data_IF_484748860604
#
_entry.id   IF_484748860604
#
_cell.length_a   1.000
_cell.length_b   1.000
_cell.length_c   1.000
_cell.angle_alpha   90.00
_cell.angle_beta   90.00
_cell.angle_gamma   90.00
#
_symmetry.space_group_name_H-M   'P 1'
#
loop_
_entity.id
_entity.type
_entity.pdbx_description
1 polymer ?
#
# COMPACT_ATOMS: atom_id res chain seq x y z
N UNK A 1 -17.68 7.18 10.29
CA UNK A 1 -16.72 7.56 9.86
C UNK A 1 -15.22 6.89 11.08
N UNK A 2 -14.32 5.98 10.58
CA UNK A 2 -13.26 5.34 11.02
C UNK A 2 -12.05 6.24 11.29
N UNK A 3 -11.68 6.29 12.42
CA UNK A 3 -11.06 7.21 12.88
C UNK A 3 -9.83 6.90 13.50
N UNK A 4 -8.77 7.38 12.84
CA UNK A 4 -7.11 6.35 13.61
C UNK A 4 -6.42 7.53 14.62
N UNK A 5 -6.50 7.46 16.09
CA UNK A 5 -5.93 8.79 16.54
C UNK A 5 -4.13 8.82 16.40
N UNK A 6 -3.59 7.06 16.19
CA UNK A 6 -2.40 6.82 16.10
C UNK A 6 -1.57 7.50 15.07
N UNK A 7 -2.54 7.44 14.02
CA UNK A 7 -1.84 8.22 12.63
C UNK A 7 -0.96 9.48 12.16
N UNK A 8 -0.12 9.39 11.48
CA UNK A 8 0.51 10.66 11.40
C UNK A 8 1.44 10.18 13.09
N UNK A 9 2.10 9.35 13.28
CA UNK A 9 2.74 9.23 14.61
C UNK A 9 1.82 10.20 16.28
N UNK A 10 0.58 9.58 16.11
CA UNK A 10 -0.48 10.90 16.73
C UNK A 10 -0.79 11.41 16.93
N UNK A 11 -0.16 12.62 15.89
CA UNK A 11 -1.12 13.96 15.69
C UNK A 11 -2.35 13.65 15.18
N UNK A 12 -2.23 12.69 14.42
CA UNK A 12 -4.01 11.85 14.39
C UNK A 12 -4.45 12.50 15.26
N UNK A 13 -4.77 12.52 16.54
CA UNK A 13 -5.73 12.72 17.62
C UNK A 13 -5.62 13.91 18.15
N UNK A 14 -4.65 15.06 17.76
CA UNK A 14 -4.93 16.69 17.99
C UNK A 14 -6.01 17.15 16.77
N UNK A 15 -6.19 16.37 15.76
CA UNK A 15 -6.84 16.58 14.56
C UNK A 15 -8.61 16.53 14.11
N UNK A 16 -8.67 15.48 15.58
CA UNK A 16 -9.58 14.57 15.26
C UNK A 16 -11.16 15.69 15.44
N UNK A 17 -10.92 17.03 16.28
CA UNK A 17 -12.09 17.99 16.94
C UNK A 17 -11.89 18.51 15.24
N UNK A 18 -11.35 18.86 15.02
CA UNK A 18 -11.51 19.75 13.55
C UNK A 18 -11.76 18.77 12.52
N UNK A 19 -11.22 17.81 12.65
CA UNK A 19 -11.80 17.08 10.92
C UNK A 19 -13.67 16.68 11.15
N UNK A 20 -14.22 16.59 12.86
CA UNK A 20 -15.39 16.53 13.17
C UNK A 20 -16.37 17.34 12.48
N UNK A 21 -15.83 18.73 13.23
CA UNK A 21 -16.15 20.16 12.49
C UNK A 21 -16.45 20.24 11.53
N UNK A 22 -15.39 19.60 10.67
CA UNK A 22 -15.46 20.15 9.19
C UNK A 22 -16.60 19.30 8.80
N UNK A 23 -16.05 17.92 9.15
CA UNK A 23 -17.11 17.08 8.62
C UNK A 23 -18.94 17.21 8.80
N UNK A 24 -19.26 17.61 9.82
CA UNK A 24 -20.52 17.80 10.83
C UNK A 24 -20.99 19.13 9.75
N UNK A 25 -20.39 19.95 9.65
CA UNK A 25 -20.64 21.51 8.59
C UNK A 25 -20.88 21.11 7.32
N UNK A 26 -20.31 20.00 6.50
CA UNK A 26 -20.58 19.80 5.07
C UNK A 26 -21.51 18.54 4.86
N UNK A 27 -21.66 17.75 6.36
CA UNK A 27 -22.17 16.74 5.40
C UNK A 27 -23.07 16.34 6.58
N UNK A 28 -23.52 17.31 7.61
CA UNK A 28 -24.43 16.76 8.31
C UNK A 28 -23.73 16.06 9.77
N UNK A 29 -25.18 15.51 10.20
CA UNK A 29 -24.87 14.20 11.09
C UNK A 29 -24.20 12.68 10.46
N UNK A 30 -23.45 12.23 11.21
CA UNK A 30 -22.53 10.96 10.92
C UNK A 30 -22.56 10.15 12.35
N UNK A 31 -22.38 8.64 11.85
CA UNK A 31 -21.58 8.05 13.18
C UNK A 31 -19.91 8.05 13.03
N UNK A 32 -19.63 7.73 13.74
CA UNK A 32 -18.17 8.06 13.92
C UNK A 32 -17.72 6.71 15.14
N UNK A 33 -16.41 6.20 14.68
CA UNK A 33 -15.58 5.00 15.46
C UNK A 33 -14.27 5.70 15.13
N UNK A 34 -13.38 5.44 16.95
CA UNK A 34 -12.18 5.71 16.81
C UNK A 34 -11.52 4.24 17.29
N UNK A 35 -10.21 4.17 16.56
CA UNK A 35 -9.49 2.60 16.50
C UNK A 35 -8.54 3.25 18.35
N UNK A 36 -8.60 1.70 18.76
CA UNK A 36 -7.63 1.68 19.89
C UNK A 36 -6.65 0.74 19.96
N UNK A 37 -6.12 0.17 18.96
CA UNK A 37 -5.39 -0.38 18.52
C UNK A 37 -5.23 -0.85 17.01
N UNK A 38 -4.17 -1.62 16.88
CA UNK A 38 -3.75 -1.45 15.50
C UNK A 38 -4.73 -2.94 14.89
N UNK A 39 -5.50 -2.55 13.79
CA UNK A 39 -6.43 -3.80 13.56
C UNK A 39 -7.88 -3.46 13.75
N UNK A 40 -8.10 -2.51 14.35
CA UNK A 40 -9.49 -2.70 15.05
C UNK A 40 -10.28 -1.42 13.43
N UNK A 41 -9.34 -0.90 12.44
CA UNK A 41 -10.05 -0.53 11.52
C UNK A 41 -11.03 -1.48 10.92
N UNK A 42 -10.65 -3.15 10.39
CA UNK A 42 -11.51 -3.60 9.84
C UNK A 42 -12.77 -3.94 10.42
N UNK A 43 -12.77 -4.51 11.88
CA UNK A 43 -13.58 -5.18 12.42
C UNK A 43 -14.74 -3.52 12.77
N UNK A 44 -14.39 -2.20 12.90
CA UNK A 44 -15.41 -0.97 12.78
C UNK A 44 -15.79 -1.13 11.46
N UNK A 45 -15.19 -1.13 10.25
CA UNK A 45 -15.63 -0.82 9.23
C UNK A 45 -16.64 -1.79 8.91
N UNK A 46 -16.67 -3.21 9.05
CA UNK A 46 -17.25 -3.93 9.37
C UNK A 46 -18.71 -3.96 9.80
N UNK A 47 -18.67 -3.56 11.13
CA UNK A 47 -20.07 -3.19 11.90
C UNK A 47 -20.48 -2.18 11.50
N UNK A 48 -19.73 -1.14 10.70
CA UNK A 48 -20.67 -0.10 10.24
C UNK A 48 -21.42 -0.38 9.08
N UNK A 49 -20.59 -1.28 8.12
CA UNK A 49 -21.73 -2.02 6.57
C UNK A 49 -22.22 -2.81 7.18
N UNK A 50 -22.22 -3.50 8.44
CA UNK A 50 -23.69 -4.41 8.78
C UNK A 50 -24.48 -2.91 9.50
N UNK A 51 -24.62 -2.08 9.72
CA UNK A 51 -25.63 -1.17 10.45
C UNK A 51 -25.82 -0.48 9.09
N UNK A 52 -25.56 -0.74 7.94
CA UNK A 52 -25.91 0.07 6.47
C UNK A 52 -25.46 1.55 6.05
N UNK A 53 -24.04 1.46 6.71
CA UNK A 53 -23.58 2.75 6.22
C UNK A 53 -22.89 2.37 4.87
N UNK A 54 -23.47 3.39 3.88
CA UNK A 54 -23.18 2.95 2.09
C UNK A 54 -21.82 4.01 1.77
N UNK A 55 -20.90 4.79 2.68
CA UNK A 55 -20.01 4.76 2.77
C UNK A 55 -19.31 5.38 4.10
N UNK A 56 -18.03 4.49 3.84
CA UNK A 56 -16.98 4.64 4.98
C UNK A 56 -16.00 5.66 4.89
N UNK A 57 -15.61 6.77 5.81
CA UNK A 57 -14.84 7.09 5.78
C UNK A 57 -13.50 7.15 6.61
N UNK A 58 -12.45 6.59 5.86
CA UNK A 58 -11.16 6.30 6.33
C UNK A 58 -10.31 7.58 7.17
N UNK A 59 -10.26 8.08 7.91
CA UNK A 59 -9.18 8.84 8.48
C UNK A 59 -8.26 8.45 9.33
N UNK A 60 -7.15 8.43 8.20
CA UNK A 60 -5.52 7.93 8.96
C UNK A 60 -4.48 8.28 7.51
N UNK A 61 -3.68 7.13 7.67
CA UNK A 61 -2.87 7.29 6.40
C UNK A 61 -2.86 5.17 5.34
N UNK A 62 -1.98 5.47 4.33
CA UNK A 62 -2.13 4.20 3.98
C UNK A 62 -2.78 2.61 4.27
N UNK A 63 -2.09 2.32 5.42
CA UNK A 63 -2.41 1.15 6.65
C UNK A 63 -3.78 1.03 6.57
N UNK A 64 -4.39 2.44 7.75
CA UNK A 64 -5.89 2.48 7.45
C UNK A 64 -6.66 2.66 6.30
N UNK A 65 -6.00 2.81 5.58
CA UNK A 65 -7.41 2.49 4.29
C UNK A 65 -7.33 1.75 3.68
N UNK A 66 -6.29 0.57 3.64
CA UNK A 66 -6.12 -0.53 3.05
C UNK A 66 -7.02 -1.54 3.85
N UNK A 67 -7.07 -1.76 5.37
CA UNK A 67 -7.62 -2.68 6.49
C UNK A 67 -8.96 -1.95 5.91
N UNK A 68 -9.38 -0.73 6.18
CA UNK A 68 -10.82 -0.28 5.67
C UNK A 68 -11.73 -0.83 4.53
N UNK A 69 -10.72 -0.46 3.23
CA UNK A 69 -10.96 -0.93 1.78
C UNK A 69 -11.08 -2.81 1.48
N UNK A 70 -10.36 -3.17 2.94
CA UNK A 70 -10.50 -4.85 2.64
C UNK A 70 -12.09 -5.06 3.03
N UNK A 71 -12.73 -4.27 3.83
CA UNK A 71 -14.63 -4.83 4.29
C UNK A 71 -14.90 -4.20 3.36
N UNK A 72 -14.56 -3.15 2.27
CA UNK A 72 -15.66 -2.17 1.24
C UNK A 72 -15.52 -3.02 0.14
N UNK A 73 -14.24 -3.63 0.16
CA UNK A 73 -14.13 -4.67 -1.46
C UNK A 73 -15.25 -5.81 -1.48
N UNK A 74 -15.98 -5.63 -2.25
CA UNK A 74 -16.93 -7.05 -2.66
C UNK A 74 -18.80 -6.81 -1.64
N UNK A 75 -18.38 -5.89 -1.09
CA UNK A 75 -19.84 -5.73 -0.09
C UNK A 75 -20.84 -5.85 -0.77
N UNK A 76 -21.51 -6.51 -0.20
CA UNK A 76 -23.07 -6.80 -0.65
C UNK A 76 -24.13 -5.91 -0.86
N UNK A 77 -24.18 -5.41 -1.71
CA UNK A 77 -25.08 -3.94 -1.70
C UNK A 77 -24.05 -2.60 -2.17
N UNK A 78 -22.85 -2.80 -2.31
CA UNK A 78 -22.16 -2.26 -2.47
C UNK A 78 -21.88 -0.99 -1.50
N UNK A 79 -20.96 -0.50 -1.23
CA UNK A 79 -20.25 0.76 -0.52
C UNK A 79 -18.79 1.32 -0.80
N UNK A 80 -18.79 2.46 -0.49
CA UNK A 80 -17.99 3.20 -1.07
C UNK A 80 -16.91 3.85 -0.19
N UNK A 81 -15.77 3.55 -0.37
CA UNK A 81 -14.58 4.39 0.65
C UNK A 81 -14.24 6.20 0.23
N UNK A 82 -14.01 6.71 1.45
CA UNK A 82 -13.69 8.04 1.32
C UNK A 82 -12.96 8.02 2.60
N UNK A 83 -11.54 8.70 1.75
CA UNK A 83 -9.74 8.53 2.34
C UNK A 83 -10.02 9.94 2.88
N UNK A 84 -9.55 10.16 4.20
CA UNK A 84 -8.90 11.78 4.48
C UNK A 84 -7.54 11.52 5.18
N UNK A 85 -6.93 12.64 4.83
CA UNK A 85 -5.27 12.23 4.96
C UNK A 85 -4.86 12.59 6.39
N UNK A 86 -4.43 11.78 7.27
CA UNK A 86 -3.82 12.25 8.29
C UNK A 86 -2.60 11.49 8.64
N UNK A 87 -2.03 10.27 7.62
CA UNK A 87 -1.03 9.70 7.75
C UNK A 87 0.68 10.09 7.32
N UNK A 88 1.74 9.63 7.23
CA UNK A 88 2.71 10.16 7.07
C UNK A 88 3.27 10.27 5.41
N UNK A 89 3.08 9.15 4.79
CA UNK A 89 3.01 8.96 3.63
C UNK A 89 1.59 8.91 2.84
N UNK A 90 0.16 8.79 2.53
CA UNK A 90 -0.78 8.88 2.24
C UNK A 90 -0.60 8.78 0.48
N UNK A 91 -0.05 7.71 0.00
CA UNK A 91 0.42 7.76 -1.57
C UNK A 91 -0.69 7.22 -2.16
N UNK A 92 -1.83 6.69 -1.49
CA UNK A 92 -3.13 6.15 -2.79
C UNK A 92 -3.95 7.30 -2.48
N UNK A 93 -4.02 8.60 -1.21
CA UNK A 93 -4.81 9.28 -1.58
C UNK A 93 -3.94 10.72 -2.78
N UNK A 94 -2.61 11.02 -2.82
CA UNK A 94 -1.31 11.37 -4.05
C UNK A 94 -1.96 11.03 -5.13
N UNK A 95 -2.39 9.34 -5.47
CA UNK A 95 -3.12 8.62 -6.63
C UNK A 95 -4.42 9.08 -6.83
N UNK A 96 -5.26 9.87 -6.42
CA UNK A 96 -6.45 10.60 -6.22
C UNK A 96 -6.76 12.01 -6.36
N UNK A 97 -5.73 12.34 -5.98
CA UNK A 97 -5.41 14.00 -6.40
C UNK A 97 -5.85 14.71 -5.07
N UNK A 98 -6.00 14.20 -4.22
CA UNK A 98 -6.20 14.89 -2.73
C UNK A 98 -5.22 15.48 -2.27
N UNK A 99 -5.49 16.73 -1.86
CA UNK A 99 -4.65 18.01 -1.48
C UNK A 99 -4.55 17.21 -0.02
N UNK A 100 -3.02 17.85 0.40
CA UNK A 100 -2.67 17.13 1.99
C UNK A 100 -2.42 18.61 2.59
N UNK A 101 -3.07 19.74 2.06
CA UNK A 101 -2.62 20.81 2.51
C UNK A 101 -3.83 21.54 3.28
N UNK A 102 -5.02 20.85 3.01
CA UNK A 102 -6.20 21.65 2.88
C UNK A 102 -7.00 20.53 3.19
N UNK A 103 -7.19 19.91 5.00
CA UNK A 103 -8.12 19.14 5.42
C UNK A 103 -9.76 19.78 4.43
N UNK A 104 -10.09 20.93 4.32
CA UNK A 104 -11.41 21.44 3.82
C UNK A 104 -11.23 21.07 2.52
N UNK A 105 -10.50 20.85 1.55
CA UNK A 105 -10.71 20.27 0.12
C UNK A 105 -10.90 18.99 0.49
N UNK A 106 -10.07 18.41 1.12
CA UNK A 106 -10.69 16.42 1.28
C UNK A 106 -12.06 16.77 1.43
N UNK A 107 -12.48 17.44 2.54
CA UNK A 107 -13.63 17.34 3.18
C UNK A 107 -14.90 17.87 2.14
N UNK A 108 -14.27 18.76 1.70
CA UNK A 108 -15.58 19.55 0.32
C UNK A 108 -15.35 18.08 -0.80
N UNK A 109 -14.95 17.57 -1.24
CA UNK A 109 -14.17 16.70 -2.30
C UNK A 109 -15.55 15.31 -1.72
N UNK A 110 -15.58 14.91 -0.25
CA UNK A 110 -16.42 14.38 0.27
C UNK A 110 -17.76 14.40 0.07
N UNK A 111 -17.60 15.85 0.46
CA UNK A 111 -19.08 16.80 0.11
C UNK A 111 -19.65 16.49 -1.02
N UNK A 112 -18.62 16.67 -2.24
CA UNK A 112 -19.16 16.38 -3.47
C UNK A 112 -19.78 15.44 -4.06
N UNK A 113 -19.94 13.84 -3.44
CA UNK A 113 -19.82 12.63 -3.41
C UNK A 113 -19.45 12.61 -4.73
N UNK A 114 -18.53 12.88 -5.52
CA UNK A 114 -18.32 12.31 -6.70
C UNK A 114 -17.01 11.04 -6.51
N UNK A 115 -17.69 9.62 -7.10
CA UNK A 115 -17.22 8.43 -7.12
C UNK A 115 -16.40 8.48 -8.41
N UNK A 116 -15.20 7.63 -8.23
CA UNK A 116 -13.94 7.01 -9.62
C UNK A 116 -13.93 5.45 -8.77
N UNK A 117 -14.00 4.66 -9.90
CA UNK A 117 -14.11 3.41 -10.14
C UNK A 117 -12.77 2.90 -10.00
N UNK A 118 -11.99 2.53 -8.73
CA UNK A 118 -10.28 2.25 -9.37
C UNK A 118 -10.05 1.08 -9.04
N UNK A 119 -9.23 0.04 -9.31
CA UNK A 119 -8.95 -1.14 -9.31
C UNK A 119 -8.06 -1.74 -7.96
N UNK A 120 -7.58 -2.90 -7.50
CA UNK A 120 -7.06 -3.35 -6.25
C UNK A 120 -6.50 -4.45 -6.71
N UNK A 121 -5.33 -4.44 -6.56
CA UNK A 121 -4.10 -5.07 -5.91
C UNK A 121 -4.83 -6.46 -4.99
N UNK A 122 -4.65 -7.26 -5.35
CA UNK A 122 -4.78 -8.95 -4.79
C UNK A 122 -3.59 -9.73 -4.88
N UNK A 123 -3.03 -10.08 -3.10
CA UNK A 123 -2.00 -10.86 -2.95
C UNK A 123 -2.69 -12.02 -2.05
N UNK A 124 -2.45 -12.73 -3.06
CA UNK A 124 -2.35 -14.90 -2.68
C UNK A 124 -1.13 -15.39 -1.77
N UNK A 125 -0.99 -16.00 -0.74
CA UNK A 125 -0.03 -16.99 -0.52
C UNK A 125 -0.36 -17.88 0.32
N UNK A 126 0.26 -19.05 0.58
CA UNK A 126 -0.28 -20.32 0.58
C UNK A 126 -0.47 -20.24 2.55
N UNK A 127 -1.60 -21.03 2.84
CA UNK A 127 -1.69 -21.18 4.48
C UNK A 127 -0.46 -21.70 5.18
N UNK A 128 -0.33 -23.06 4.66
CA UNK A 128 0.91 -23.94 5.01
C UNK A 128 2.00 -24.38 3.91
N UNK A 129 2.78 -24.51 4.34
CA UNK A 129 4.20 -24.64 3.24
C UNK A 129 3.37 -25.91 2.27
N UNK A 130 2.62 -26.93 2.90
CA UNK A 130 2.31 -28.63 1.85
C UNK A 130 1.33 -27.59 1.37
N UNK A 131 0.75 -26.44 0.68
CA UNK A 131 -0.19 -25.75 0.20
C UNK A 131 -0.65 -26.40 -0.77
N UNK A 132 -1.19 -27.01 -1.80
CA UNK A 132 -1.47 -27.57 -2.91
C UNK A 132 -2.41 -26.65 -3.79
N UNK A 133 -2.01 -26.29 -4.80
CA UNK A 133 -2.38 -25.38 -5.96
C UNK A 133 -3.77 -25.89 -6.08
N UNK A 134 -5.27 -25.54 -5.83
CA UNK A 134 -6.53 -25.53 -5.88
C UNK A 134 -7.76 -26.03 -4.64
N UNK A 135 -6.85 -25.78 -3.34
CA UNK A 135 -7.54 -25.86 -2.50
C UNK A 135 -7.80 -23.96 -1.69
N UNK A 136 -8.48 -23.11 -2.15
CA UNK A 136 -8.56 -22.12 -1.65
C UNK A 136 -9.10 -21.82 -0.29
N UNK A 137 -9.04 -22.64 0.32
CA UNK A 137 -9.35 -22.40 1.66
C UNK A 137 -7.42 -22.65 2.74
N UNK A 138 -7.16 -23.27 1.78
CA UNK A 138 -5.37 -23.27 2.40
C UNK A 138 -4.93 -21.86 1.85
N UNK A 139 -5.05 -20.71 1.42
CA UNK A 139 -4.75 -19.76 0.62
C UNK A 139 -5.12 -18.77 1.57
N UNK A 140 -4.09 -17.24 1.75
CA UNK A 140 -4.71 -16.22 2.57
C UNK A 140 -4.78 -15.11 1.51
N UNK A 141 -5.49 -14.35 1.66
CA UNK A 141 -5.13 -13.29 0.59
C UNK A 141 -5.74 -12.06 1.20
N UNK A 142 -4.89 -11.11 0.62
CA UNK A 142 -4.88 -9.38 1.28
C UNK A 142 -5.28 -8.53 0.01
N UNK A 143 -5.87 -7.47 0.06
CA UNK A 143 -5.84 -6.81 -0.89
C UNK A 143 -5.17 -4.96 -1.18
N UNK A 144 -4.59 -4.69 -1.56
CA UNK A 144 -3.66 -3.70 -1.34
C UNK A 144 -4.49 -2.44 -2.89
N UNK A 145 -4.02 -1.00 -1.66
CA UNK A 145 -4.77 0.22 -2.71
C UNK A 145 -3.46 0.45 -3.37
N UNK A 146 -2.02 0.53 -2.80
CA UNK A 146 -0.96 1.39 -3.49
C UNK A 146 -0.21 0.11 -4.28
N UNK A 147 0.80 -0.68 -3.42
CA UNK A 147 1.71 -1.64 -3.31
C UNK A 147 1.48 -2.74 -2.56
N UNK A 148 2.31 -3.91 -3.04
CA UNK A 148 3.36 -4.77 -2.61
C UNK A 148 4.79 -4.61 -2.77
N UNK A 149 5.75 -4.91 -1.77
CA UNK A 149 6.75 -4.79 -2.16
C UNK A 149 7.63 -5.93 -1.23
N UNK A 150 8.84 -6.28 -2.02
CA UNK A 150 9.67 -7.06 -1.54
C UNK A 150 11.18 -6.38 -1.62
N UNK A 151 11.71 -7.02 -0.68
CA UNK A 151 13.05 -7.07 -0.50
C UNK A 151 13.91 -5.75 0.17
N UNK A 152 14.34 -4.49 -0.14
CA UNK A 152 15.08 -3.32 0.64
C UNK A 152 14.03 -2.74 1.25
N UNK A 153 12.27 -2.75 0.92
CA UNK A 153 11.60 -2.04 1.25
C UNK A 153 11.05 -2.06 3.03
N UNK A 154 11.43 -3.75 2.76
CA UNK A 154 11.46 -4.43 4.39
C UNK A 154 12.48 -3.90 5.35
N UNK A 155 13.23 -4.29 4.68
CA UNK A 155 14.70 -3.90 5.64
C UNK A 155 14.73 -2.62 5.93
N UNK A 156 13.92 -1.77 5.55
CA UNK A 156 13.89 0.04 5.84
C UNK A 156 13.00 -0.28 7.03
N UNK A 157 11.69 -0.62 7.10
CA UNK A 157 10.92 -0.43 7.82
C UNK A 157 11.06 -1.31 9.11
N UNK A 158 11.90 -2.53 9.35
CA UNK A 158 12.53 -3.02 10.17
C UNK A 158 13.16 -1.90 11.18
N UNK A 159 14.13 -1.79 10.13
CA UNK A 159 15.20 -0.67 10.77
C UNK A 159 14.46 0.65 11.30
N UNK A 160 13.61 1.42 10.76
CA UNK A 160 12.92 2.14 11.40
C UNK A 160 11.95 1.75 12.76
N UNK A 161 11.44 0.71 12.76
CA UNK A 161 10.56 0.28 13.79
C UNK A 161 11.90 -0.04 15.20
N UNK A 162 12.92 -0.16 15.00
CA UNK A 162 14.15 -0.79 15.91
C UNK A 162 14.55 0.79 16.32
N UNK A 163 14.73 1.82 15.74
CA UNK A 163 15.16 3.43 16.04
C UNK A 163 14.45 4.01 17.29
N UNK A 164 15.00 4.02 17.82
CA UNK A 164 14.69 4.92 19.41
C UNK A 164 14.86 6.26 19.42
N UNK A 165 15.63 6.96 18.68
CA UNK A 165 16.49 8.35 18.89
C UNK A 165 16.52 8.95 17.22
N UNK A 166 15.49 8.64 16.21
CA UNK A 166 14.71 10.09 15.31
C UNK A 166 13.63 9.22 15.11
N UNK A 167 12.74 11.02 14.97
CA UNK A 167 11.14 10.59 13.96
C UNK A 167 11.48 11.43 12.87
N UNK A 168 9.99 10.76 12.17
CA UNK A 168 9.91 11.07 11.00
C UNK A 168 10.37 10.86 9.50
N UNK A 169 9.95 11.76 8.41
CA UNK A 169 10.93 11.64 6.94
C UNK A 169 12.39 11.47 7.36
N UNK A 170 12.65 12.07 8.15
CA UNK A 170 14.00 12.11 8.70
C UNK A 170 15.16 10.44 9.05
N UNK A 171 14.04 9.79 10.03
CA UNK A 171 13.96 8.41 10.48
C UNK A 171 14.41 7.43 8.92
N UNK A 172 13.13 7.43 7.91
CA UNK A 172 13.30 7.24 7.20
C UNK A 172 14.60 6.95 6.08
N UNK A 173 14.82 8.34 5.58
CA UNK A 173 15.85 8.70 4.66
C UNK A 173 17.15 8.15 5.55
N UNK A 174 17.83 8.16 6.78
CA UNK A 174 18.80 8.20 7.12
C UNK A 174 18.61 6.29 7.55
N UNK A 175 17.72 5.85 7.69
CA UNK A 175 17.28 4.33 7.68
C UNK A 175 17.48 3.88 6.16
N UNK A 176 17.42 4.16 5.71
CA UNK A 176 16.92 3.79 3.98
C UNK A 176 18.76 3.47 3.61
N UNK A 177 19.11 5.15 3.63
CA UNK A 177 20.54 5.15 3.18
C UNK A 177 21.81 4.32 3.84
N UNK A 178 21.54 3.84 5.40
CA UNK A 178 21.61 2.74 5.90
C UNK A 178 22.03 1.51 5.15
N UNK A 179 20.40 1.12 4.97
CA UNK A 179 20.37 -0.50 4.33
C UNK A 179 20.84 -0.59 2.75
N UNK A 180 20.80 0.60 1.95
CA UNK A 180 21.30 0.24 0.69
C UNK A 180 23.05 -0.19 0.81
N UNK A 181 23.68 0.34 1.98
CA UNK A 181 24.44 -0.57 1.87
C UNK A 181 24.98 -1.62 2.65
N UNK A 182 24.00 -2.09 3.37
CA UNK A 182 23.64 -3.04 4.04
C UNK A 182 22.90 -4.41 3.54
N UNK A 183 21.76 -4.38 3.09
CA UNK A 183 21.33 -5.19 2.46
C UNK A 183 21.68 -6.10 1.33
N UNK A 184 21.42 -7.40 1.34
CA UNK A 184 22.14 -8.33 0.72
C UNK A 184 21.80 -8.71 -0.70
N UNK A 185 20.45 -7.82 -0.78
CA UNK A 185 19.71 -8.16 -1.59
C UNK A 185 19.01 -9.24 -1.54
N UNK A 186 18.09 -9.81 -2.34
CA UNK A 186 17.01 -11.18 -2.21
C UNK A 186 16.42 -11.44 -3.68
N UNK A 187 16.96 -12.97 -3.35
CA UNK A 187 17.24 -13.87 -4.86
C UNK A 187 15.28 -14.29 -5.02
N UNK A 188 14.58 -14.06 -5.86
CA UNK A 188 13.63 -14.18 -6.27
C UNK A 188 13.57 -14.59 -8.12
N UNK A 189 12.17 -14.99 -8.38
CA UNK A 189 12.09 -14.74 -9.90
C UNK A 189 10.67 -14.83 -9.84
N UNK A 190 9.95 -13.63 -11.03
CA UNK A 190 9.07 -13.03 -11.40
C UNK A 190 8.62 -13.70 -12.69
N UNK A 191 7.64 -14.30 -12.53
CA UNK A 191 6.67 -14.74 -14.00
C UNK A 191 5.56 -13.91 -14.07
N UNK A 192 5.11 -13.47 -15.25
CA UNK A 192 4.27 -12.75 -15.88
C UNK A 192 3.56 -13.48 -17.08
N UNK A 193 2.25 -12.80 -17.62
CA UNK A 193 2.06 -13.43 -18.70
C UNK A 193 2.53 -13.11 -19.71
N UNK A 194 3.11 -11.66 -20.11
CA UNK A 194 3.50 -11.61 -21.07
C UNK A 194 5.03 -11.57 -21.57
N UNK A 195 5.78 -11.62 -20.16
CA UNK A 195 7.34 -11.64 -20.43
C UNK A 195 7.88 -13.18 -20.09
N UNK A 196 7.45 -13.80 -19.54
CA UNK A 196 7.60 -15.32 -19.14
C UNK A 196 8.08 -14.90 -17.58
N UNK A 197 9.59 -16.00 -17.72
CA UNK A 197 9.88 -15.52 -16.00
C UNK A 197 11.18 -14.79 -16.34
N UNK A 198 11.40 -13.91 -15.14
CA UNK A 198 12.84 -13.58 -14.60
C UNK A 198 13.44 -13.89 -13.32
N UNK A 199 14.24 -14.49 -13.22
CA UNK A 199 15.24 -14.75 -12.48
C UNK A 199 16.34 -13.78 -11.84
N UNK A 200 16.60 -13.50 -10.72
CA UNK A 200 17.90 -12.77 -10.32
C UNK A 200 18.07 -12.45 -9.28
N UNK A 201 19.12 -11.83 -8.47
CA UNK A 201 19.03 -11.03 -7.40
C UNK A 201 18.73 -9.41 -7.20
N UNK A 202 17.93 -9.11 -6.82
CA UNK A 202 17.18 -8.01 -7.00
C UNK A 202 17.35 -7.31 -5.56
N UNK A 203 17.29 -5.88 -5.60
CA UNK A 203 17.88 -4.60 -4.78
C UNK A 203 15.97 -4.70 -3.86
N UNK A 204 15.31 -4.32 -4.68
CA UNK A 204 13.76 -4.07 -4.18
C UNK A 204 13.02 -4.82 -5.41
N UNK A 205 11.94 -5.45 -5.58
CA UNK A 205 10.55 -5.71 -6.24
C UNK A 205 9.50 -5.02 -5.85
N UNK A 206 8.63 -4.19 -6.31
CA UNK A 206 7.53 -3.43 -5.93
C UNK A 206 6.44 -4.00 -7.14
N UNK A 207 5.41 -3.96 -6.62
CA UNK A 207 4.39 -4.59 -7.64
C UNK A 207 3.09 -3.59 -7.53
N UNK A 208 2.79 -2.53 -8.28
CA UNK A 208 1.69 -1.11 -7.64
C UNK A 208 0.82 -0.94 -8.45
N UNK A 209 -0.35 -0.81 -7.66
CA UNK A 209 -1.58 -0.82 -8.73
C UNK A 209 -1.30 1.06 -8.85
N UNK A 210 -1.13 2.19 -7.40
CA UNK A 210 -0.46 3.49 -7.66
C UNK A 210 0.66 3.66 -8.20
N UNK A 211 1.26 4.82 -8.50
CA UNK A 211 2.21 5.85 -8.60
C UNK A 211 3.45 5.65 -7.93
N UNK A 212 2.95 6.25 -6.54
CA UNK A 212 3.78 6.69 -5.36
C UNK A 212 3.91 5.24 -4.29
N UNK A 213 5.26 5.43 -3.74
CA UNK A 213 5.38 4.68 -2.79
C UNK A 213 6.29 5.28 -1.91
N UNK A 214 6.56 5.32 -0.39
CA UNK A 214 7.38 5.49 0.57
C UNK A 214 6.97 6.51 1.18
N UNK A 215 6.21 7.72 0.66
CA UNK A 215 5.73 9.01 0.94
C UNK A 215 5.96 9.43 -0.15
N UNK A 216 5.94 9.68 -1.15
CA UNK A 216 5.96 10.50 -2.73
C UNK A 216 6.85 10.08 -3.32
N UNK A 217 7.69 8.96 -3.77
CA UNK A 217 8.31 8.29 -4.15
C UNK A 217 7.68 7.81 -5.52
N UNK A 218 8.02 8.55 -6.68
CA UNK A 218 7.38 7.91 -8.11
C UNK A 218 7.78 6.65 -8.41
N UNK A 219 7.83 5.10 -8.08
CA UNK A 219 8.24 4.17 -7.93
C UNK A 219 7.82 3.48 -9.52
N UNK A 220 6.37 3.55 -9.61
CA UNK A 220 5.70 3.34 -11.01
C UNK A 220 5.30 4.41 -12.00
N UNK A 221 6.22 5.13 -12.43
CA UNK A 221 5.37 6.62 -12.90
C UNK A 221 4.43 6.75 -13.79
N UNK A 222 4.53 5.62 -14.36
CA UNK A 222 3.15 5.31 -15.73
C UNK A 222 2.16 4.66 -14.97
N UNK A 223 1.51 3.79 -13.59
CA UNK A 223 0.96 3.80 -12.89
C UNK A 223 -0.73 4.57 -12.68
N UNK A 224 -1.75 4.22 -13.31
CA UNK A 224 -2.74 4.77 -12.99
C UNK A 224 -3.42 3.47 -12.19
N UNK A 225 -4.62 4.45 -10.98
CA UNK A 225 -5.54 3.55 -9.94
C UNK A 225 -6.71 2.88 -10.85
N UNK A 226 -6.73 2.64 -12.05
CA UNK A 226 -8.17 2.79 -12.90
C UNK A 226 -7.53 2.06 -14.31
N UNK A 227 -6.22 1.86 -14.62
CA UNK A 227 -5.94 0.95 -15.52
C UNK A 227 -6.30 -0.44 -16.39
N UNK A 228 -6.50 -1.43 -15.12
CA UNK A 228 -6.23 -2.16 -15.20
C UNK A 228 -5.50 -3.07 -15.35
N UNK A 229 -4.22 -2.76 -14.85
CA UNK A 229 -2.83 -3.04 -14.67
C UNK A 229 -2.24 -3.02 -13.10
N UNK A 230 -1.24 -3.88 -13.11
CA UNK A 230 -0.58 -3.62 -12.08
C UNK A 230 1.02 -3.38 -12.69
N UNK A 231 1.71 -2.49 -12.04
CA UNK A 231 3.01 -2.33 -12.44
C UNK A 231 3.92 -2.69 -11.26
N UNK A 232 4.86 -3.93 -11.85
CA UNK A 232 5.67 -3.89 -11.57
C UNK A 232 7.25 -3.40 -11.39
N UNK A 233 7.91 -3.05 -10.75
CA UNK A 233 9.73 -2.00 -11.00
C UNK A 233 10.28 -2.76 -9.88
N UNK A 234 11.57 -3.64 -10.77
CA UNK A 234 12.42 -4.71 -10.65
C UNK A 234 13.60 -3.64 -10.68
N UNK A 235 14.19 -3.42 -9.30
CA UNK A 235 15.42 -2.77 -9.44
C UNK A 235 16.41 -3.73 -9.19
N UNK A 236 17.15 -4.24 -9.99
CA UNK A 236 18.63 -5.56 -9.99
C UNK A 236 19.78 -4.93 -8.47
N UNK A 237 20.16 -6.00 -8.02
CA UNK A 237 21.12 -5.56 -7.36
C UNK A 237 22.46 -5.15 -7.61
N UNK A 238 22.92 -3.61 -7.02
CA UNK A 238 24.47 -2.99 -7.66
C UNK A 238 25.41 -3.03 -6.83
N UNK A 239 26.46 -2.33 -7.01
CA UNK A 239 27.25 -1.60 -5.68
C UNK A 239 26.38 -0.68 -5.18
N UNK A 240 27.17 -0.13 -3.95
CA UNK A 240 26.69 0.67 -2.81
C UNK A 240 26.71 2.03 -3.48
N UNK A 241 27.37 2.57 -3.78
CA UNK A 241 27.16 3.89 -4.25
C UNK A 241 26.11 3.42 -6.13
N UNK A 242 26.23 3.14 -6.81
CA UNK A 242 25.46 2.70 -7.97
C UNK A 242 23.61 2.68 -7.38
N UNK A 243 23.34 1.77 -5.94
CA UNK A 243 22.09 1.95 -5.03
C UNK A 243 21.63 3.16 -4.45
N UNK A 244 22.58 4.02 -4.33
CA UNK A 244 22.28 5.83 -3.59
C UNK A 244 21.90 6.35 -5.18
N UNK A 245 22.87 6.33 -6.36
CA UNK A 245 22.38 7.15 -7.41
C UNK A 245 21.02 6.54 -7.82
N UNK A 246 20.78 5.44 -7.67
CA UNK A 246 19.24 4.85 -8.36
C UNK A 246 18.50 5.17 -7.29
N UNK A 247 18.09 5.41 -6.30
CA UNK A 247 17.87 5.58 -4.58
C UNK A 247 17.48 7.38 -4.83
N UNK A 248 18.49 8.25 -5.16
CA UNK A 248 18.16 9.35 -5.40
C UNK A 248 16.89 9.89 -6.84
N UNK A 249 17.63 9.07 -7.55
CA UNK A 249 16.79 8.71 -9.16
C UNK A 249 15.44 8.07 -8.74
N UNK A 250 14.87 7.22 -7.71
CA UNK A 250 13.64 6.48 -8.00
C UNK A 250 12.79 7.87 -6.96
N UNK A 251 13.56 8.63 -5.88
CA UNK A 251 12.75 9.61 -5.24
C UNK A 251 12.49 10.76 -6.06
N UNK A 252 12.86 10.96 -7.59
CA UNK A 252 12.27 12.03 -8.29
C UNK A 252 11.68 11.13 -10.06
N UNK A 253 11.19 9.95 -9.62
CA UNK A 253 10.94 9.44 -10.72
C UNK A 253 11.95 9.33 -11.94
N UNK A 254 13.08 9.38 -11.95
CA UNK A 254 14.17 9.40 -12.73
C UNK A 254 14.66 8.35 -12.60
N UNK A 255 14.55 7.12 -12.36
CA UNK A 255 15.19 5.50 -12.37
C UNK A 255 14.82 4.78 -13.82
N UNK A 256 13.26 5.09 -13.96
CA UNK A 256 12.98 3.83 -15.27
C UNK A 256 13.98 4.35 -16.30
N UNK A 257 14.82 3.51 -17.10
CA UNK A 257 15.46 3.40 -18.73
C UNK A 257 16.80 3.16 -17.83
N UNK A 258 17.22 2.88 -16.58
CA UNK A 258 18.24 2.64 -15.73
C UNK A 258 18.64 1.13 -16.33
N UNK A 259 19.72 0.51 -16.60
CA UNK A 259 20.35 -0.38 -16.60
C UNK A 259 19.83 -1.54 -15.86
N UNK A 260 19.60 -1.19 -14.22
CA UNK A 260 19.32 -1.98 -13.52
C UNK A 260 17.60 -2.05 -13.51
N UNK A 261 17.03 -0.83 -13.96
CA UNK A 261 15.65 -1.04 -13.50
C UNK A 261 14.59 -1.49 -14.78
N UNK A 262 13.73 -2.28 -14.50
CA UNK A 262 12.75 -3.18 -15.35
C UNK A 262 11.42 -2.68 -14.56
N UNK A 263 10.94 -2.36 -15.67
CA UNK A 263 9.12 -1.87 -15.39
C UNK A 263 8.62 -3.33 -15.99
N UNK A 264 7.42 -3.69 -15.83
CA UNK A 264 6.62 -4.88 -16.71
C UNK A 264 5.60 -4.14 -15.73
N UNK A 265 4.59 -4.47 -16.66
CA UNK A 265 2.72 -3.77 -16.51
C UNK A 265 2.31 -5.47 -17.02
N UNK A 266 1.29 -6.17 -16.13
CA UNK A 266 0.46 -6.98 -16.27
C UNK A 266 -0.88 -7.02 -15.27
N UNK A 267 -1.61 -7.81 -15.72
CA UNK A 267 -2.49 -8.55 -14.71
C UNK A 267 -2.50 -9.17 -13.69
N UNK A 268 -1.32 -9.92 -13.72
CA UNK A 268 -0.84 -10.75 -12.72
C UNK A 268 0.61 -11.02 -12.50
N UNK A 269 0.88 -11.22 -11.55
CA UNK A 269 2.34 -11.49 -11.31
C UNK A 269 2.40 -12.96 -10.64
N UNK A 270 3.35 -13.55 -10.54
CA UNK A 270 4.24 -14.85 -9.55
C UNK A 270 5.59 -14.66 -9.42
N UNK A 271 5.83 -14.10 -7.89
CA UNK A 271 6.84 -14.35 -7.31
C UNK A 271 7.18 -15.60 -6.70
N UNK A 272 8.42 -15.87 -6.93
CA UNK A 272 9.04 -16.98 -6.47
C UNK A 272 10.38 -16.91 -5.62
N UNK A 273 10.22 -17.60 -4.64
CA UNK A 273 11.82 -17.59 -3.46
C UNK A 273 12.62 -18.87 -3.85
N UNK A 274 13.67 -18.74 -3.36
CA UNK A 274 14.40 -20.45 -3.39
C UNK A 274 13.89 -21.12 -2.78
N UNK A 275 13.40 -22.42 -2.52
CA UNK A 275 12.82 -23.58 -1.71
C UNK A 275 14.63 -23.53 -0.31
N UNK A 276 15.37 -23.56 -0.36
CA UNK A 276 16.66 -23.39 0.35
C UNK A 276 16.49 -22.19 1.02
N UNK A 277 16.04 -21.40 1.00
CA UNK A 277 16.07 -20.20 1.20
C UNK A 277 14.85 -19.79 2.51
N UNK A 278 14.61 -18.36 3.40
CA UNK A 278 13.71 -18.36 4.25
C UNK A 278 12.74 -18.15 3.74
N UNK A 279 11.67 -18.33 4.58
CA UNK A 279 9.98 -18.03 4.19
C UNK A 279 10.05 -16.51 3.51
N UNK A 280 9.28 -16.13 2.50
CA UNK A 280 9.15 -14.82 1.87
C UNK A 280 8.46 -13.83 3.13
N UNK A 281 9.01 -12.39 3.48
CA UNK A 281 8.37 -11.53 3.86
C UNK A 281 7.84 -10.63 2.70
N UNK A 282 7.01 -9.90 2.66
CA UNK A 282 6.54 -8.73 1.98
C UNK A 282 6.30 -7.87 2.53
N UNK A 283 6.18 -6.65 1.72
CA UNK A 283 4.91 -5.38 2.50
C UNK A 283 3.79 -5.36 1.69
N UNK A 284 2.88 -4.76 2.37
CA UNK A 284 1.30 -4.61 1.97
C UNK A 284 1.33 -3.03 2.26
N UNK A 285 0.43 -2.12 1.83
CA UNK A 285 0.74 -0.60 2.03
C UNK A 285 1.51 0.20 3.38
N UNK A 286 2.44 -0.75 3.46
CA UNK A 286 3.03 -0.26 4.55
C UNK A 286 3.19 -1.15 6.13
N UNK A 287 2.30 -2.49 5.61
CA UNK A 287 2.65 -3.21 7.21
C UNK A 287 3.57 -4.44 6.51
N UNK A 288 3.91 -5.03 7.16
CA UNK A 288 5.07 -6.31 6.82
C UNK A 288 4.15 -7.60 7.24
N UNK A 289 4.53 -8.21 6.26
CA UNK A 289 3.91 -10.13 5.98
C UNK A 289 4.38 -11.05 6.07
N UNK A 290 4.56 -12.04 6.08
CA UNK A 290 4.68 -13.05 5.85
C UNK A 290 4.29 -14.48 5.13
N UNK A 291 4.57 -15.25 4.06
CA UNK A 291 4.34 -16.22 3.67
C UNK A 291 4.61 -17.75 3.93
N UNK A 292 3.67 -18.75 4.11
CA UNK A 292 3.55 -19.95 4.56
C UNK A 292 4.41 -20.83 3.56
N UNK A 293 4.58 -20.42 2.23
CA UNK A 293 5.58 -21.04 1.79
C UNK A 293 6.33 -20.29 0.24
N UNK A 294 7.15 -20.62 -0.52
CA UNK A 294 8.10 -19.79 -1.57
C UNK A 294 7.45 -19.00 -2.87
N UNK A 295 5.94 -19.27 -2.59
CA UNK A 295 4.98 -18.20 -3.45
C UNK A 295 4.45 -16.80 -3.05
N UNK A 296 4.73 -16.21 -4.26
CA UNK A 296 3.08 -15.15 -3.77
C UNK A 296 2.69 -14.84 -5.19
N UNK A 297 1.28 -15.14 -5.38
CA UNK A 297 0.90 -14.57 -6.21
C UNK A 297 0.04 -13.33 -6.16
N UNK A 298 0.25 -12.11 -7.06
CA UNK A 298 -0.79 -10.79 -7.14
C UNK A 298 -1.80 -10.88 -8.09
N UNK A 299 -2.69 -10.06 -8.19
CA UNK A 299 -3.55 -10.11 -9.66
C UNK A 299 -4.16 -8.74 -9.31
N UNK A 300 -4.10 -8.31 -10.45
CA UNK A 300 -5.67 -7.31 -10.39
C UNK A 300 -7.05 -7.56 -10.32
N UNK A 301 -8.12 -6.63 -9.53
CA UNK A 301 -8.77 -6.69 -9.62
C UNK A 301 -9.74 -5.19 -9.92
N UNK A 302 -10.04 -5.33 -11.50
CA UNK A 302 -10.42 -4.06 -12.00
C UNK A 302 -11.42 -3.59 -11.43
N UNK A 303 -11.22 -2.27 -11.26
CA UNK A 303 -12.61 -1.35 -10.68
C UNK A 303 -13.36 -2.09 -9.66
N UNK A 304 -12.53 -2.83 -8.68
CA UNK A 304 -13.25 -3.16 -7.73
C UNK A 304 -13.52 -2.13 -6.57
N UNK A 305 -13.31 -1.38 -6.25
CA UNK A 305 -13.47 0.14 -5.04
C UNK A 305 -14.39 0.95 -6.18
N UNK A 306 -15.59 1.19 -5.24
CA UNK A 306 -15.78 2.79 -5.71
C UNK A 306 -14.76 3.89 -4.59
N UNK A 307 -14.34 4.72 -5.05
CA UNK A 307 -13.84 5.36 -3.77
C UNK A 307 -14.14 7.64 -4.56
N UNK A 308 -14.55 7.76 -3.09
CA UNK A 308 -14.95 9.58 -3.36
C UNK A 308 -13.75 10.19 -3.95
N UNK A 309 -13.79 10.85 -4.69
CA UNK A 309 -12.56 11.89 -5.45
C UNK A 309 -13.15 13.34 -5.33
N UNK A 310 -12.44 13.79 -5.49
CA UNK A 310 -12.14 15.43 -5.60
C UNK A 310 -12.95 15.87 -6.82
#
# INVERSE_FOLDING_TARGET
>A
MIFNPASGRGRGGQRIAAHLELLTKHLGTFGHSITRASGDEGPLARAALEAGAETIVAVGGDGTWSQVADQVIGWPGGARLAVLPSGTGNDFGRNLGLSYDSPEAAVRALAGGRTRRVDVGRVVTPSAPDTKRGDRSAFRTRHFLNLVGFGFDIAVIDAAAGARFLKGAVLYKVTALQQLFRFPGVDLSLATGQLGTRAGRQLILTISNGRYFGGGFPIAPGATVDDGLLHACLIGDAGPLRRAALFNRAERGRHVGEPEVQIISDRWFSVRFPESGPLPRFEVDGDVYGSAGHAVDVEVLEKALDVVVP
#
